data_IF_350682511248
#
_entry.id   IF_350682511248
#
_cell.length_a   1.000
_cell.length_b   1.000
_cell.length_c   1.000
_cell.angle_alpha   90.00
_cell.angle_beta   90.00
_cell.angle_gamma   90.00
#
_symmetry.space_group_name_H-M   'P 1'
#
loop_
_entity.id
_entity.type
_entity.pdbx_description
1 polymer ?
#
# COMPACT_ATOMS: atom_id res chain seq x y z
N UNK A 1 -2.61 -7.57 -2.37
CA UNK A 1 -2.25 -7.08 -1.01
C UNK A 1 -3.39 -6.23 -0.46
N UNK A 2 -3.17 -4.92 -0.38
CA UNK A 2 -4.20 -4.02 0.13
C UNK A 2 -3.82 -2.56 -0.09
N UNK A 3 -3.06 -2.00 0.84
CA UNK A 3 -2.63 -0.60 0.75
C UNK A 3 -1.10 -0.52 0.75
N UNK A 4 -0.49 -1.69 0.68
CA UNK A 4 0.96 -1.85 0.69
C UNK A 4 1.65 -1.32 -0.55
N UNK A 5 1.13 -0.24 -1.11
CA UNK A 5 1.72 0.30 -2.33
C UNK A 5 2.02 1.79 -2.25
N UNK A 6 0.98 2.58 -2.03
CA UNK A 6 1.10 4.04 -2.04
C UNK A 6 1.65 4.67 -0.74
N UNK A 7 0.87 4.64 0.34
CA UNK A 7 1.29 5.29 1.59
C UNK A 7 2.67 4.84 2.08
N UNK A 8 3.37 4.02 1.31
CA UNK A 8 4.70 3.57 1.74
C UNK A 8 5.74 4.60 1.32
N UNK A 9 5.50 5.36 0.30
#
# INVERSE_FOLDING_TARGET
RKIWWWWLX
#
